data_IF_121898803705
#
_entry.id   IF_121898803705
#
_cell.length_a   1.000
_cell.length_b   1.000
_cell.length_c   1.000
_cell.angle_alpha   90.00
_cell.angle_beta   90.00
_cell.angle_gamma   90.00
#
_symmetry.space_group_name_H-M   'P 1'
#
loop_
_entity.id
_entity.type
_entity.pdbx_description
1 polymer ?
#
# COMPACT_ATOMS: atom_id res chain seq x y z
N UNK A 1 -57.96 -10.44 32.99
CA UNK A 1 -57.21 -9.48 32.77
C UNK A 1 -55.54 -10.45 33.08
N UNK A 2 -54.99 -11.05 32.02
CA UNK A 2 -53.53 -11.49 31.87
C UNK A 2 -52.78 -10.33 30.93
N UNK A 3 -51.85 -9.67 31.60
CA UNK A 3 -50.56 -9.29 31.22
C UNK A 3 -49.99 -10.08 30.51
N UNK A 4 -49.43 -10.13 29.66
CA UNK A 4 -48.23 -10.54 28.80
C UNK A 4 -47.28 -10.12 28.54
N UNK A 5 -45.91 -10.34 29.32
CA UNK A 5 -44.93 -9.76 28.91
C UNK A 5 -43.65 -10.16 28.22
N UNK A 6 -43.69 -9.44 27.35
CA UNK A 6 -42.77 -9.81 26.25
C UNK A 6 -41.44 -9.39 26.64
N UNK A 7 -41.06 -11.06 26.81
CA UNK A 7 -39.13 -10.59 26.84
C UNK A 7 -38.78 -10.50 25.34
N UNK A 8 -37.75 -9.54 25.12
CA UNK A 8 -37.29 -9.12 23.94
C UNK A 8 -35.54 -9.39 24.59
N UNK A 9 -35.29 -11.02 24.14
CA UNK A 9 -34.06 -11.53 23.74
C UNK A 9 -33.02 -10.48 23.22
N UNK A 10 -31.89 -9.43 23.42
CA UNK A 10 -31.24 -8.79 22.82
C UNK A 10 -29.91 -10.06 23.01
N UNK A 11 -29.84 -10.65 21.53
CA UNK A 11 -28.50 -11.54 21.62
C UNK A 11 -27.38 -10.27 21.56
N UNK A 12 -26.96 -9.79 22.14
CA UNK A 12 -25.67 -9.48 22.31
C UNK A 12 -24.54 -10.29 21.48
N UNK A 13 -24.05 -10.16 20.30
CA UNK A 13 -22.97 -11.26 20.06
C UNK A 13 -21.94 -10.42 20.01
N UNK A 14 -21.29 -10.76 21.42
CA UNK A 14 -19.76 -10.14 21.72
C UNK A 14 -19.08 -10.90 20.21
N UNK A 15 -18.87 -9.78 19.51
CA UNK A 15 -17.75 -10.54 18.76
C UNK A 15 -16.20 -9.67 19.42
N UNK A 16 -16.08 -10.91 20.62
CA UNK A 16 -14.38 -11.30 20.72
C UNK A 16 -13.47 -10.84 19.57
N UNK A 17 -12.97 -9.67 19.23
CA UNK A 17 -12.01 -9.63 18.34
C UNK A 17 -10.56 -9.76 18.93
N UNK A 18 -10.68 -11.33 18.89
CA UNK A 18 -9.21 -11.55 18.66
C UNK A 18 -8.58 -11.35 17.79
N UNK A 19 -7.64 -10.55 17.99
CA UNK A 19 -6.57 -10.10 16.83
C UNK A 19 -6.26 -11.47 16.95
N UNK A 20 -5.56 -12.37 15.55
CA UNK A 20 -5.07 -13.41 15.18
C UNK A 20 -3.59 -13.40 15.91
N UNK A 21 -2.67 -13.63 16.64
CA UNK A 21 -1.68 -13.57 16.59
C UNK A 21 -1.26 -14.61 15.44
N UNK A 22 -0.58 -13.96 14.48
CA UNK A 22 -0.06 -15.06 12.82
C UNK A 22 0.95 -15.19 13.00
N UNK A 23 1.57 -16.24 14.04
CA UNK A 23 2.66 -17.24 13.90
C UNK A 23 3.07 -17.52 12.46
N UNK A 24 4.11 -16.32 11.78
CA UNK A 24 4.51 -17.02 10.58
C UNK A 24 5.04 -18.17 9.99
N UNK A 25 3.92 -19.26 9.70
CA UNK A 25 4.98 -19.69 9.23
C UNK A 25 6.25 -20.02 8.48
N UNK A 26 7.51 -20.29 8.31
CA UNK A 26 8.35 -19.56 7.51
C UNK A 26 8.63 -20.82 6.36
N UNK A 27 8.05 -20.79 5.38
CA UNK A 27 7.96 -21.76 4.17
C UNK A 27 9.62 -21.51 3.78
N UNK A 28 10.10 -22.26 2.86
CA UNK A 28 11.39 -22.52 2.40
C UNK A 28 12.02 -20.79 1.78
N UNK A 29 11.01 -19.65 1.46
CA UNK A 29 11.35 -18.15 0.77
C UNK A 29 11.53 -17.59 2.22
N UNK A 30 11.35 -17.53 3.20
CA UNK A 30 10.69 -16.25 3.99
C UNK A 30 9.81 -15.93 3.80
N UNK A 31 8.50 -15.72 3.25
CA UNK A 31 7.44 -15.58 2.30
C UNK A 31 6.33 -15.86 3.56
N UNK A 32 5.44 -15.50 4.63
CA UNK A 32 4.59 -15.79 4.54
C UNK A 32 3.57 -15.66 3.98
N UNK A 33 2.74 -17.28 4.23
CA UNK A 33 1.77 -17.59 3.48
C UNK A 33 0.49 -16.66 3.57
N UNK A 34 -0.47 -16.22 2.95
CA UNK A 34 -1.17 -15.58 2.43
C UNK A 34 -2.53 -16.22 2.27
N UNK A 35 -3.10 -15.77 3.30
CA UNK A 35 -4.24 -16.83 3.39
C UNK A 35 -5.55 -16.09 2.50
N UNK A 36 -6.18 -16.47 2.11
CA UNK A 36 -7.86 -15.76 1.70
C UNK A 36 -8.49 -14.47 2.60
N UNK A 37 -8.47 -15.61 3.83
CA UNK A 37 -9.19 -15.01 4.92
C UNK A 37 -8.12 -13.51 5.83
N UNK A 38 -6.84 -13.59 5.77
CA UNK A 38 -6.11 -12.42 6.31
C UNK A 38 -5.59 -11.33 5.51
N UNK A 39 -5.70 -11.59 4.05
CA UNK A 39 -5.88 -10.75 3.23
C UNK A 39 -7.49 -9.70 3.06
N UNK A 40 -8.14 -10.68 2.89
CA UNK A 40 -9.77 -10.20 3.09
C UNK A 40 -10.20 -9.41 4.70
N UNK A 41 -9.24 -9.93 5.32
CA UNK A 41 -9.39 -9.44 6.95
C UNK A 41 -9.54 -7.93 6.49
N UNK A 42 -7.44 -8.15 5.82
CA UNK A 42 -7.29 -6.72 5.89
C UNK A 42 -7.81 -5.33 5.02
N UNK A 43 -8.25 -6.20 3.75
CA UNK A 43 -9.12 -5.16 3.54
C UNK A 43 -10.06 -4.39 4.44
N UNK A 44 -10.89 -5.40 5.32
CA UNK A 44 -11.91 -4.99 6.01
C UNK A 44 -11.78 -3.62 6.83
N UNK A 45 -10.32 -4.52 7.75
CA UNK A 45 -9.99 -3.28 8.54
C UNK A 45 -9.41 -2.22 8.52
N UNK A 46 -8.77 -2.19 6.98
CA UNK A 46 -8.48 -0.64 6.48
C UNK A 46 -9.46 0.04 5.72
N UNK A 47 -10.31 -0.46 5.11
CA UNK A 47 -11.51 0.19 4.64
C UNK A 47 -12.68 0.31 4.71
N UNK A 48 -13.09 0.31 6.55
CA UNK A 48 -14.60 -0.46 6.96
C UNK A 48 -15.49 0.36 6.86
N UNK A 49 -15.44 1.56 5.85
CA UNK A 49 -16.13 2.26 5.42
C UNK A 49 -16.89 1.93 3.78
N UNK A 50 -15.91 0.59 2.94
CA UNK A 50 -16.06 0.38 1.83
C UNK A 50 -16.30 -0.78 1.47
N UNK A 51 -15.89 -1.55 1.98
CA UNK A 51 -15.73 -2.99 2.16
C UNK A 51 -16.91 -2.91 2.91
N UNK A 52 -18.22 -3.93 2.04
CA UNK A 52 -19.39 -4.82 2.63
C UNK A 52 -19.03 -5.55 3.02
N UNK A 53 -19.67 -7.26 2.86
CA UNK A 53 -19.93 -8.15 3.21
C UNK A 53 -18.29 -9.38 2.62
N UNK A 54 -17.91 -9.93 3.74
CA UNK A 54 -17.19 -10.72 2.92
C UNK A 54 -17.65 -12.58 3.08
N UNK A 55 -17.78 -13.13 2.04
CA UNK A 55 -18.57 -14.39 2.62
C UNK A 55 -17.60 -15.56 1.50
N UNK A 56 -17.62 -16.74 2.76
CA UNK A 56 -16.75 -17.44 2.12
C UNK A 56 -18.00 -18.82 1.46
N UNK A 57 -17.78 -19.13 0.06
CA UNK A 57 -18.43 -19.81 -0.67
C UNK A 57 -17.80 -21.16 -0.71
N UNK A 58 -18.49 -22.10 -1.42
CA UNK A 58 -17.97 -23.37 -1.42
C UNK A 58 -16.46 -23.75 -1.79
N UNK A 59 -16.12 -22.94 -3.10
CA UNK A 59 -14.88 -22.76 -3.41
C UNK A 59 -13.98 -21.73 -3.62
N UNK A 60 -14.26 -20.95 -3.25
CA UNK A 60 -13.50 -19.41 -3.38
C UNK A 60 -14.31 -18.55 -1.90
N UNK A 61 -13.77 -17.21 -2.01
CA UNK A 61 -13.91 -16.01 -1.12
C UNK A 61 -14.86 -14.81 -2.26
N UNK A 62 -15.78 -14.35 -2.00
CA UNK A 62 -16.16 -13.68 -2.07
C UNK A 62 -16.25 -11.85 -1.49
N UNK A 63 -15.98 -10.46 -2.09
CA UNK A 63 -15.57 -9.55 -1.28
C UNK A 63 -16.87 -8.43 -2.41
N UNK A 64 -17.29 -7.79 -1.51
CA UNK A 64 -18.33 -6.45 -1.86
C UNK A 64 -18.15 -5.29 -1.36
N UNK A 65 -17.96 -4.87 -2.53
CA UNK A 65 -17.07 -3.26 -2.00
C UNK A 65 -18.30 -2.44 -3.09
N UNK A 66 -18.79 -1.28 -2.29
CA UNK A 66 -19.96 -0.62 -2.83
C UNK A 66 -21.10 -1.16 -3.73
N UNK A 67 -20.95 -1.10 -4.72
CA UNK A 67 -22.47 -2.09 -5.41
C UNK A 67 -21.12 -3.13 -6.61
N UNK A 68 -20.16 -3.03 -6.18
CA UNK A 68 -19.46 -4.42 -7.14
C UNK A 68 -19.35 -5.26 -6.02
N UNK A 69 -18.96 -6.60 -6.52
CA UNK A 69 -18.82 -7.83 -5.67
C UNK A 69 -17.22 -8.52 -6.82
N UNK A 70 -16.59 -9.06 -5.76
CA UNK A 70 -15.43 -9.84 -6.24
C UNK A 70 -15.36 -10.97 -5.93
N UNK A 71 -14.18 -12.11 -6.63
CA UNK A 71 -14.28 -13.50 -6.34
C UNK A 71 -12.86 -12.81 -6.22
N UNK A 72 -12.21 -13.63 -4.78
CA UNK A 72 -10.19 -14.27 -4.44
C UNK A 72 -10.07 -14.70 -5.77
N UNK A 73 -10.74 -15.48 -6.57
CA UNK A 73 -9.75 -16.06 -7.48
C UNK A 73 -8.25 -16.66 -7.60
N UNK A 74 -7.46 -16.82 -6.01
CA UNK A 74 -6.72 -16.75 -6.14
C UNK A 74 -5.55 -15.66 -5.89
N UNK A 75 -6.12 -14.68 -5.55
CA UNK A 75 -5.30 -13.49 -5.31
C UNK A 75 -5.70 -12.16 -6.36
N UNK A 76 -6.70 -12.75 -7.16
CA UNK A 76 -7.00 -11.67 -8.50
C UNK A 76 -7.71 -11.02 -8.44
N UNK A 77 -8.91 -11.39 -7.64
CA UNK A 77 -10.09 -10.29 -7.42
C UNK A 77 -11.12 -10.32 -8.67
N UNK A 78 -11.46 -10.83 -9.03
CA UNK A 78 -12.39 -10.96 -10.32
C UNK A 78 -13.88 -10.76 -10.43
N UNK A 79 -14.14 -10.29 -10.94
CA UNK A 79 -15.74 -9.91 -10.57
C UNK A 79 -16.05 -11.45 -11.78
N UNK A 80 -17.42 -12.31 -11.25
CA UNK A 80 -17.73 -13.29 -11.90
C UNK A 80 -17.81 -13.65 -12.86
N UNK A 81 -17.54 -12.77 -13.93
CA UNK A 81 -18.04 -13.12 -15.41
C UNK A 81 -16.90 -13.38 -15.90
N UNK A 82 -15.57 -12.87 -15.44
CA UNK A 82 -14.22 -12.91 -15.23
C UNK A 82 -13.36 -14.66 -14.65
N UNK A 83 -14.31 -15.35 -14.27
CA UNK A 83 -13.80 -16.32 -13.50
C UNK A 83 -13.20 -17.46 -14.85
N UNK A 84 -14.33 -17.94 -15.50
CA UNK A 84 -13.71 -18.09 -16.87
C UNK A 84 -12.58 -18.27 -17.70
N UNK A 85 -12.09 -17.35 -17.50
CA UNK A 85 -10.87 -16.40 -18.70
C UNK A 85 -9.79 -16.10 -17.29
N UNK A 86 -9.56 -16.52 -15.63
CA UNK A 86 -8.86 -15.74 -14.82
C UNK A 86 -7.05 -16.38 -15.28
N UNK A 87 -6.73 -16.90 -16.24
CA UNK A 87 -5.63 -17.45 -16.15
C UNK A 87 -5.01 -15.81 -16.79
N UNK A 88 -5.91 -15.28 -17.66
CA UNK A 88 -5.35 -14.14 -17.95
C UNK A 88 -4.95 -13.12 -17.54
N UNK A 89 -5.01 -12.76 -15.57
CA UNK A 89 -4.99 -12.10 -14.98
C UNK A 89 -3.82 -12.88 -13.88
N UNK A 90 -3.02 -11.58 -13.13
CA UNK A 90 -1.90 -12.17 -12.21
C UNK A 90 -2.74 -11.86 -10.83
N UNK A 91 -2.06 -12.79 -9.84
CA UNK A 91 -2.42 -12.14 -8.23
C UNK A 91 -2.21 -10.98 -8.21
N UNK A 92 -2.56 -10.06 -7.14
CA UNK A 92 -1.95 -8.87 -6.47
C UNK A 92 -1.17 -9.64 -5.73
N UNK A 93 0.47 -8.64 -5.23
CA UNK A 93 0.99 -9.12 -5.02
C UNK A 93 1.22 -8.55 -3.10
N UNK A 94 0.63 -9.17 -2.33
CA UNK A 94 0.50 -9.25 -1.06
C UNK A 94 1.85 -9.55 -0.10
N UNK A 95 2.74 -8.72 -0.30
CA UNK A 95 4.13 -8.96 0.46
C UNK A 95 4.04 -8.82 1.60
N UNK A 96 5.48 -9.02 2.23
CA UNK A 96 5.98 -8.85 3.58
C UNK A 96 6.34 -7.46 3.74
N UNK A 97 5.45 -6.58 4.53
CA UNK A 97 5.72 -4.34 4.37
C UNK A 97 6.65 -4.66 6.20
N UNK A 98 7.39 -4.85 6.31
CA UNK A 98 8.65 -4.13 7.66
C UNK A 98 8.63 -2.73 7.68
N UNK A 99 8.63 -2.57 9.56
CA UNK A 99 8.47 -1.14 10.02
C UNK A 99 10.47 -0.53 9.68
N UNK A 100 11.02 -1.57 9.31
CA UNK A 100 12.53 -0.94 8.65
C UNK A 100 12.84 -1.59 7.98
N UNK A 101 13.78 -1.03 6.76
CA UNK A 101 14.49 -1.40 6.11
C UNK A 101 14.64 -3.26 5.98
N UNK A 102 14.00 -3.81 4.71
CA UNK A 102 14.53 -4.88 4.35
C UNK A 102 16.23 -5.38 4.72
N UNK A 103 16.79 -6.58 4.98
CA UNK A 103 18.28 -6.46 4.50
C UNK A 103 18.59 -6.76 2.98
N UNK A 104 19.26 -5.99 2.71
CA UNK A 104 20.31 -6.82 0.93
C UNK A 104 21.13 -7.81 1.48
N UNK A 105 20.99 -8.87 0.95
CA UNK A 105 21.37 -10.10 1.23
C UNK A 105 21.98 -10.77 -0.10
N UNK A 106 23.17 -11.37 -0.31
CA UNK A 106 23.80 -12.01 -1.49
C UNK A 106 23.05 -13.12 -1.62
N UNK A 107 22.22 -13.59 -2.94
CA UNK A 107 21.81 -14.54 -3.01
C UNK A 107 22.39 -16.11 -3.08
N UNK A 108 21.89 -16.93 -2.67
CA UNK A 108 22.18 -18.45 -3.24
C UNK A 108 22.71 -18.08 -4.70
N UNK A 109 23.42 -19.03 -5.32
CA UNK A 109 23.15 -19.50 -6.70
C UNK A 109 22.14 -19.71 -7.45
N UNK A 110 21.41 -20.93 -6.76
CA UNK A 110 19.97 -21.11 -6.91
C UNK A 110 18.92 -20.21 -6.77
N UNK A 111 19.19 -19.20 -5.91
CA UNK A 111 18.72 -17.85 -6.08
C UNK A 111 18.60 -17.30 -6.91
N UNK A 112 20.10 -16.49 -6.97
CA UNK A 112 20.19 -15.56 -7.95
C UNK A 112 19.45 -16.40 -9.79
N UNK A 113 19.77 -17.50 -9.77
CA UNK A 113 18.96 -18.08 -10.87
C UNK A 113 17.63 -18.01 -10.69
N UNK A 114 16.75 -18.54 -10.37
CA UNK A 114 15.22 -18.07 -10.20
C UNK A 114 14.62 -16.32 -10.27
N UNK A 115 15.66 -15.48 -9.42
CA UNK A 115 15.42 -13.59 -9.11
C UNK A 115 15.57 -13.69 -11.05
N UNK A 116 16.94 -14.40 -11.56
CA UNK A 116 17.25 -13.53 -12.92
C UNK A 116 16.30 -14.10 -13.91
N UNK A 117 15.30 -15.19 -13.89
CA UNK A 117 14.52 -15.99 -14.48
C UNK A 117 13.02 -15.77 -14.41
N UNK A 118 12.85 -14.81 -13.31
CA UNK A 118 11.73 -14.07 -12.83
C UNK A 118 11.36 -12.46 -13.01
N UNK A 119 12.62 -12.01 -13.19
CA UNK A 119 12.88 -10.86 -13.61
C UNK A 119 12.81 -10.73 -15.41
N UNK A 120 13.43 -11.75 -15.82
CA UNK A 120 13.24 -11.90 -17.82
C UNK A 120 11.72 -12.53 -17.89
N UNK A 121 11.78 -13.21 -16.98
CA UNK A 121 10.10 -13.63 -17.43
C UNK A 121 9.05 -12.33 -16.64
N UNK A 122 9.01 -11.39 -16.05
CA UNK A 122 8.50 -10.11 -16.01
C UNK A 122 8.64 -9.37 -17.09
N UNK A 123 9.58 -8.99 -18.54
CA UNK A 123 10.05 -8.82 -18.55
C UNK A 123 8.78 -9.10 -20.50
N UNK A 124 8.85 -10.99 -20.63
CA UNK A 124 8.20 -11.81 -21.70
C UNK A 124 6.75 -11.56 -21.29
N UNK A 125 6.04 -11.85 -19.78
CA UNK A 125 5.24 -12.13 -19.76
C UNK A 125 4.90 -10.87 -18.43
N UNK A 126 4.54 -10.12 -18.67
CA UNK A 126 4.34 -8.25 -17.80
C UNK A 126 3.04 -8.96 -17.04
N UNK A 127 3.02 -8.56 -15.85
CA UNK A 127 2.13 -8.82 -14.46
C UNK A 127 0.59 -7.99 -14.99
N UNK A 128 -0.28 -8.69 -15.25
CA UNK A 128 -1.52 -8.00 -15.72
C UNK A 128 -2.82 -8.50 -14.47
N UNK A 129 -2.71 -7.49 -13.71
CA UNK A 129 -3.50 -7.14 -12.72
C UNK A 129 -5.01 -6.53 -12.91
N UNK A 130 -6.19 -7.13 -12.51
CA UNK A 130 -7.87 -6.89 -13.18
C UNK A 130 -7.81 -5.62 -11.68
N UNK A 131 -8.32 -4.47 -12.24
CA UNK A 131 -8.35 -3.35 -11.63
C UNK A 131 -9.36 -3.22 -10.67
N UNK A 132 -10.46 -4.21 -10.53
CA UNK A 132 -11.73 -4.04 -10.13
C UNK A 132 -11.60 -3.66 -8.41
N UNK A 133 -10.96 -4.50 -8.07
CA UNK A 133 -11.18 -4.28 -6.61
C UNK A 133 -10.61 -3.12 -6.52
N UNK A 134 -9.77 -2.21 -6.37
CA UNK A 134 -9.15 -0.63 -6.41
C UNK A 134 -10.28 0.00 -7.25
N UNK A 135 -10.61 0.20 -8.69
CA UNK A 135 -11.55 0.89 -9.33
C UNK A 135 -12.77 0.86 -8.03
N UNK A 136 -13.28 0.05 -7.43
CA UNK A 136 -14.40 0.22 -6.49
C UNK A 136 -14.32 0.91 -5.17
N UNK A 137 -13.01 0.43 -4.47
CA UNK A 137 -12.53 1.26 -2.91
C UNK A 137 -12.40 2.60 -3.38
N UNK A 138 -11.87 2.94 -4.90
CA UNK A 138 -11.50 4.19 -5.75
C UNK A 138 -12.94 5.15 -5.89
N UNK A 139 -13.69 4.49 -6.00
CA UNK A 139 -14.53 4.79 -7.20
C UNK A 139 -14.57 5.11 -8.19
N UNK A 140 -13.54 4.66 -9.23
CA UNK A 140 -13.60 4.92 -10.73
C UNK A 140 -13.85 3.66 -11.29
N UNK A 141 -13.83 4.15 -12.59
CA UNK A 141 -14.11 3.26 -13.94
C UNK A 141 -13.00 3.51 -15.24
N UNK A 142 -12.81 4.34 -15.18
CA UNK A 142 -11.73 5.08 -16.12
C UNK A 142 -11.21 6.53 -16.15
N UNK A 143 -10.21 6.77 -16.68
CA UNK A 143 -9.60 8.07 -16.71
C UNK A 143 -10.95 9.08 -16.32
N UNK A 144 -11.66 9.74 -17.02
CA UNK A 144 -12.40 10.68 -16.92
C UNK A 144 -12.64 10.06 -15.03
N UNK A 145 -13.65 9.59 -14.96
CA UNK A 145 -13.93 9.21 -13.56
C UNK A 145 -12.83 9.41 -12.49
N UNK A 146 -11.79 9.02 -12.60
CA UNK A 146 -10.76 9.12 -11.90
C UNK A 146 -10.58 10.50 -11.69
N UNK A 147 -10.36 10.97 -12.42
CA UNK A 147 -10.07 13.01 -12.59
C UNK A 147 -10.79 13.08 -12.07
N UNK A 148 -12.48 13.13 -12.27
CA UNK A 148 -13.62 13.90 -11.51
C UNK A 148 -12.97 13.30 -9.90
N UNK A 149 -12.68 12.15 -9.38
CA UNK A 149 -12.56 12.11 -7.93
C UNK A 149 -11.08 12.78 -7.48
N UNK A 150 -9.94 12.98 -8.27
CA UNK A 150 -8.86 14.00 -7.88
C UNK A 150 -9.14 15.53 -7.55
N UNK A 151 -8.56 16.01 -6.60
CA UNK A 151 -8.66 17.36 -5.90
C UNK A 151 -7.06 17.52 -6.50
N UNK A 152 -6.88 19.44 -6.72
CA UNK A 152 -5.72 19.76 -6.12
C UNK A 152 -5.61 19.88 -4.68
N UNK A 153 -4.27 19.70 -4.37
CA UNK A 153 -3.83 19.57 -2.93
C UNK A 153 -2.05 20.52 -3.35
N UNK A 154 -1.60 20.84 -2.23
CA UNK A 154 -0.66 21.42 -2.23
C UNK A 154 0.64 20.57 -0.81
N UNK A 155 1.54 20.43 -1.77
CA UNK A 155 2.21 19.93 -0.27
C UNK A 155 3.72 20.68 -0.63
N UNK A 156 4.62 21.17 0.51
CA UNK A 156 5.89 21.81 0.80
C UNK A 156 5.55 22.75 -0.46
N UNK A 157 4.34 23.66 -0.72
CA UNK A 157 4.49 24.88 -2.00
C UNK A 157 4.04 24.32 -3.32
N UNK A 158 4.57 22.73 -3.67
CA UNK A 158 4.39 22.68 -4.93
C UNK A 158 2.73 21.51 -5.63
N UNK A 159 2.70 22.19 -6.20
CA UNK A 159 0.79 22.00 -7.04
C UNK A 159 0.97 20.48 -7.41
N UNK A 160 0.02 19.77 -6.86
CA UNK A 160 -0.53 18.36 -6.88
C UNK A 160 -1.56 17.85 -7.43
N UNK A 161 -2.17 16.90 -8.07
CA UNK A 161 -3.57 16.18 -7.77
C UNK A 161 -3.78 14.78 -7.12
N UNK A 162 -4.42 14.63 -5.96
CA UNK A 162 -4.80 13.49 -5.56
C UNK A 162 -6.14 13.31 -5.07
N UNK A 163 -6.61 11.71 -5.12
CA UNK A 163 -8.34 11.81 -4.86
C UNK A 163 -8.42 11.71 -3.60
N UNK A 164 -10.08 12.57 -3.44
CA UNK A 164 -10.46 13.87 -2.38
C UNK A 164 -10.38 13.13 -1.36
N UNK A 165 -10.59 11.70 -0.84
CA UNK A 165 -10.51 11.19 0.22
C UNK A 165 -9.11 10.99 1.44
N UNK A 166 -7.86 11.50 0.16
CA UNK A 166 -6.56 11.44 1.00
C UNK A 166 -6.23 12.60 0.98
N UNK A 167 -7.06 14.03 1.23
CA UNK A 167 -6.68 15.40 1.14
C UNK A 167 -6.16 15.71 2.31
N UNK A 168 -6.98 15.11 3.30
CA UNK A 168 -6.68 15.77 5.28
C UNK A 168 -5.87 14.68 5.37
N UNK A 169 -5.22 13.75 4.77
CA UNK A 169 -4.47 12.64 5.51
C UNK A 169 -3.10 13.51 4.75
N UNK A 170 -3.02 14.22 3.81
CA UNK A 170 -1.45 14.59 2.72
C UNK A 170 -1.51 15.65 3.81
N UNK A 171 -2.63 16.60 4.12
CA UNK A 171 -2.33 18.01 4.33
C UNK A 171 -2.42 17.47 6.19
N UNK A 172 -2.24 16.69 7.05
CA UNK A 172 -1.93 16.04 8.08
C UNK A 172 -0.18 15.72 8.33
N UNK A 173 0.06 15.33 7.28
CA UNK A 173 1.50 14.44 7.26
C UNK A 173 2.29 16.04 6.66
N UNK A 174 2.29 16.77 5.62
CA UNK A 174 2.74 17.88 5.42
C UNK A 174 2.89 19.00 7.07
N UNK A 175 1.48 18.80 7.45
CA UNK A 175 1.92 19.69 9.21
C UNK A 175 3.01 19.43 9.90
N UNK A 176 2.91 17.97 9.94
CA UNK A 176 3.48 16.98 10.90
C UNK A 176 5.14 17.37 10.47
N UNK A 177 5.36 16.89 9.25
CA UNK A 177 6.91 17.01 8.38
C UNK A 177 7.41 18.19 8.99
N UNK A 178 6.66 19.65 8.52
CA UNK A 178 6.63 20.98 8.76
C UNK A 178 6.82 21.22 9.86
N UNK A 179 6.46 20.96 10.83
CA UNK A 179 6.72 20.74 12.43
C UNK A 179 7.85 20.58 12.81
N UNK A 180 8.12 18.59 12.36
CA UNK A 180 9.30 18.07 12.67
C UNK A 180 10.78 18.98 12.39
N UNK A 181 10.66 19.61 11.00
CA UNK A 181 11.79 19.52 10.36
C UNK A 181 12.16 21.39 10.81
N UNK A 182 11.88 21.96 12.35
CA UNK A 182 12.11 22.77 12.73
C UNK A 182 13.25 22.77 14.05
N UNK A 183 13.26 21.42 14.18
CA UNK A 183 14.06 20.44 15.10
C UNK A 183 15.35 19.78 14.35
N UNK A 184 14.69 19.38 13.06
CA UNK A 184 15.51 18.10 12.52
C UNK A 184 16.30 18.85 11.09
N UNK A 185 17.38 19.46 11.06
CA UNK A 185 18.12 19.60 10.06
C UNK A 185 18.22 18.73 8.75
N UNK A 186 18.44 17.36 8.23
CA UNK A 186 18.21 16.40 7.51
C UNK A 186 16.99 16.69 7.00
N UNK A 187 15.88 16.03 7.58
CA UNK A 187 14.43 16.22 7.20
C UNK A 187 14.47 17.97 6.33
N UNK A 188 14.24 18.69 7.39
CA UNK A 188 14.34 20.12 6.59
C UNK A 188 15.37 20.63 5.38
N UNK A 189 16.67 19.99 5.55
CA UNK A 189 17.39 19.64 4.26
C UNK A 189 16.73 19.34 2.89
N UNK A 190 16.30 17.98 3.08
CA UNK A 190 15.47 17.16 2.09
C UNK A 190 14.28 17.81 1.96
N UNK A 191 13.01 18.11 2.53
CA UNK A 191 11.86 18.60 2.15
C UNK A 191 12.36 19.97 1.56
N UNK A 192 13.52 21.15 1.71
CA UNK A 192 13.82 22.35 0.64
C UNK A 192 14.53 21.63 -0.41
N UNK A 193 15.19 20.54 -0.77
CA UNK A 193 15.46 19.78 -1.92
C UNK A 193 14.61 18.99 -2.83
N UNK A 194 13.04 19.63 -2.31
CA UNK A 194 12.19 18.91 -3.09
C UNK A 194 12.26 19.78 -4.12
N UNK A 195 12.10 19.59 -5.43
CA UNK A 195 11.57 20.40 -6.85
C UNK A 195 10.44 19.92 -7.25
N UNK A 196 9.84 19.09 -6.95
CA UNK A 196 8.21 18.34 -7.69
C UNK A 196 7.69 17.41 -6.81
N UNK A 197 6.52 16.94 -6.85
CA UNK A 197 5.43 16.50 -6.01
C UNK A 197 4.26 16.04 -7.04
N UNK A 198 4.74 15.01 -7.74
CA UNK A 198 3.95 14.18 -8.44
C UNK A 198 2.95 13.51 -7.92
N UNK A 199 1.45 13.70 -8.05
CA UNK A 199 0.15 13.06 -7.68
C UNK A 199 -0.69 12.24 -8.75
N UNK A 200 -2.20 12.11 -8.83
CA UNK A 200 -2.71 11.83 -9.82
C UNK A 200 -2.25 11.62 -11.55
N UNK A 201 -1.86 10.38 -11.88
CA UNK A 201 -1.28 10.36 -13.48
C UNK A 201 -2.12 9.12 -13.78
N UNK A 202 -3.08 9.45 -14.78
CA UNK A 202 -3.14 7.95 -15.55
C UNK A 202 -2.35 7.46 -16.44
N UNK A 203 -1.53 6.10 -15.59
CA UNK A 203 -0.57 5.61 -16.44
C UNK A 203 -0.70 3.78 -15.83
N UNK A 204 -0.09 2.64 -16.60
CA UNK A 204 0.02 1.78 -15.98
C UNK A 204 1.65 1.78 -15.40
N UNK A 205 2.11 0.54 -14.92
CA UNK A 205 3.23 0.65 -14.22
C UNK A 205 3.90 -0.13 -15.22
N UNK A 206 5.44 0.54 -15.06
CA UNK A 206 6.29 -0.01 -16.10
C UNK A 206 6.29 -0.91 -15.90
N UNK A 207 6.75 -1.84 -17.56
CA UNK A 207 7.08 -3.40 -17.32
C UNK A 207 5.93 -3.84 -17.08
N UNK A 208 4.33 -3.47 -16.93
CA UNK A 208 3.46 -4.12 -16.37
C UNK A 208 1.90 -4.18 -17.44
N UNK A 209 1.21 -4.79 -17.17
CA UNK A 209 0.03 -4.85 -17.82
C UNK A 209 -1.20 -3.83 -16.68
N UNK A 210 -0.66 -3.78 -15.82
CA UNK A 210 -1.55 -3.24 -14.33
C UNK A 210 -1.64 -1.34 -14.65
N UNK A 211 -2.64 -1.22 -13.82
CA UNK A 211 -3.15 0.32 -13.45
C UNK A 211 -1.82 0.53 -12.00
N UNK A 212 -0.99 1.86 -12.50
CA UNK A 212 -0.06 2.33 -11.42
C UNK A 212 -1.58 3.15 -10.37
N UNK A 213 -0.81 3.14 -9.32
CA UNK A 213 -1.31 3.49 -7.96
C UNK A 213 -1.48 4.95 -8.37
N UNK A 214 -0.77 5.69 -9.03
CA UNK A 214 -0.99 7.22 -9.68
C UNK A 214 -2.45 7.65 -10.30
N UNK A 215 -3.03 7.07 -11.26
CA UNK A 215 -4.14 6.17 -11.55
C UNK A 215 -5.47 6.67 -10.57
N UNK A 216 -5.08 5.94 -9.86
CA UNK A 216 -6.33 6.16 -8.91
C UNK A 216 -6.17 7.73 -7.56
N UNK A 217 -5.21 8.11 -8.00
CA UNK A 217 -4.76 9.52 -7.30
C UNK A 217 -4.50 8.82 -5.77
N UNK A 218 -3.64 7.97 -5.57
CA UNK A 218 -3.39 7.05 -4.75
C UNK A 218 -2.25 7.00 -4.03
N UNK A 219 -1.45 7.80 -4.68
CA UNK A 219 0.50 7.89 -4.87
C UNK A 219 1.08 9.32 -4.82
N UNK A 220 1.97 9.15 -4.35
CA UNK A 220 2.65 10.80 -4.47
C UNK A 220 3.96 10.51 -4.79
N UNK A 221 4.33 11.14 -5.51
CA UNK A 221 5.91 10.75 -5.91
C UNK A 221 6.92 12.44 -5.26
N UNK A 222 8.33 12.29 -4.64
CA UNK A 222 8.74 13.32 -4.46
C UNK A 222 9.82 13.50 -5.32
N UNK A 223 10.28 14.50 -6.12
CA UNK A 223 11.08 14.48 -6.79
C UNK A 223 11.98 15.94 -6.48
N UNK A 224 13.42 15.47 -6.05
CA UNK A 224 14.52 16.47 -5.41
C UNK A 224 15.15 17.24 -6.77
N UNK A 225 15.95 18.22 -6.24
CA UNK A 225 16.67 19.22 -6.97
C UNK A 225 17.78 18.12 -7.41
N UNK A 226 18.31 17.28 -6.45
CA UNK A 226 19.57 15.89 -6.90
C UNK A 226 19.63 15.29 -6.40
N UNK A 227 20.02 14.13 -6.86
CA UNK A 227 20.13 13.06 -5.70
C UNK A 227 21.73 12.97 -5.60
N UNK A 228 22.35 13.67 -5.57
CA UNK A 228 23.93 13.49 -5.60
C UNK A 228 24.55 12.19 -5.99
N UNK A 229 23.77 11.79 -7.46
CA UNK A 229 24.25 10.41 -8.12
C UNK A 229 24.34 9.21 -7.47
N UNK A 230 23.03 9.34 -6.57
CA UNK A 230 22.65 8.30 -5.94
C UNK A 230 21.39 7.73 -6.71
N UNK A 231 20.87 6.37 -7.00
CA UNK A 231 19.54 5.83 -7.64
C UNK A 231 18.33 6.23 -6.31
N UNK A 232 17.58 6.24 -7.76
CA UNK A 232 15.93 6.63 -6.77
C UNK A 232 15.10 5.43 -7.37
N UNK A 233 15.01 4.74 -8.45
CA UNK A 233 14.72 4.14 -8.93
C UNK A 233 15.39 2.68 -10.11
N UNK A 234 14.39 1.57 -9.46
CA UNK A 234 15.74 0.53 -9.97
C UNK A 234 15.36 0.26 -11.43
N UNK A 235 14.70 0.76 -12.56
CA UNK A 235 14.35 0.57 -13.54
C UNK A 235 15.60 1.23 -14.06
N UNK A 236 15.78 2.43 -13.52
CA UNK A 236 16.66 3.58 -13.72
C UNK A 236 18.73 2.73 -13.86
N UNK A 237 18.50 2.12 -12.47
CA UNK A 237 19.46 1.60 -12.05
C UNK A 237 20.40 0.23 -12.37
N UNK A 238 19.06 -0.79 -13.12
CA UNK A 238 18.85 -1.77 -14.06
C UNK A 238 19.41 -2.15 -15.41
N UNK A 239 19.72 -0.48 -16.19
CA UNK A 239 20.25 0.04 -17.19
C UNK A 239 22.31 0.22 -16.93
N UNK A 240 22.21 -0.03 -15.94
CA UNK A 240 23.56 0.16 -15.76
C UNK A 240 24.58 -1.06 -14.83
N UNK A 241 23.64 -1.49 -13.88
CA UNK A 241 24.03 -2.56 -13.28
C UNK A 241 22.59 -3.82 -13.33
N UNK A 242 23.04 -5.05 -14.04
CA UNK A 242 21.95 -6.18 -13.72
C UNK A 242 21.88 -6.65 -12.65
N UNK A 243 22.72 -6.45 -11.33
CA UNK A 243 22.59 -6.61 -10.16
C UNK A 243 22.38 -5.14 -9.41
N UNK A 244 21.14 -4.99 -9.80
CA UNK A 244 20.41 -3.55 -9.48
C UNK A 244 19.77 -3.74 -7.84
N UNK A 245 19.36 -4.84 -7.66
CA UNK A 245 18.78 -5.38 -6.49
C UNK A 245 19.53 -5.60 -5.43
N UNK A 246 20.65 -6.26 -5.44
CA UNK A 246 21.89 -5.54 -4.69
C UNK A 246 22.36 -4.09 -4.31
N UNK A 247 22.11 -3.21 -4.90
CA UNK A 247 22.21 -1.72 -4.84
C UNK A 247 22.10 -1.63 -2.92
N UNK A 248 23.54 -1.35 -2.27
CA UNK A 248 23.30 -0.92 -0.93
C UNK A 248 22.86 0.35 -0.74
N UNK A 249 22.00 0.77 0.34
CA UNK A 249 21.11 1.77 0.57
C UNK A 249 21.51 3.01 0.69
N UNK A 250 23.21 2.91 0.75
CA UNK A 250 23.77 4.13 0.97
C UNK A 250 24.25 4.81 -0.37
N UNK A 251 23.82 4.03 -1.85
CA UNK A 251 23.66 3.87 -3.00
C UNK A 251 22.39 4.44 -3.43
N UNK A 252 21.50 4.60 -2.87
CA UNK A 252 19.60 5.22 -3.08
C UNK A 252 19.79 6.34 -2.38
N UNK A 253 19.07 7.44 -3.18
CA UNK A 253 18.74 8.37 -2.78
C UNK A 253 17.18 8.05 -2.12
N UNK A 254 17.84 8.88 -0.86
CA UNK A 254 16.26 8.38 -0.12
C UNK A 254 15.70 9.50 0.98
N UNK A 255 14.43 9.24 1.68
CA UNK A 255 14.06 10.32 2.26
C UNK A 255 14.46 9.97 3.67
N UNK A 256 14.80 10.84 4.73
CA UNK A 256 15.06 10.56 6.10
C UNK A 256 13.65 9.70 6.71
N UNK A 257 13.87 8.84 7.79
CA UNK A 257 13.20 7.81 7.99
C UNK A 257 12.05 8.45 9.03
N UNK A 258 12.20 9.58 9.55
CA UNK A 258 10.87 10.44 9.81
C UNK A 258 10.02 11.40 8.50
N UNK A 259 10.24 11.31 7.38
CA UNK A 259 9.65 11.49 6.55
C UNK A 259 8.78 10.28 6.07
N UNK A 260 9.33 9.10 6.00
CA UNK A 260 8.58 7.64 5.57
C UNK A 260 7.93 7.51 6.52
N UNK A 261 8.00 7.68 8.12
CA UNK A 261 7.36 7.45 9.00
C UNK A 261 5.99 8.22 8.93
N UNK A 262 5.88 9.38 8.86
CA UNK A 262 4.75 10.36 8.69
C UNK A 262 3.61 9.37 7.96
N UNK A 263 4.02 9.35 6.36
CA UNK A 263 3.55 8.55 5.29
C UNK A 263 2.95 7.22 6.10
N UNK A 264 3.77 6.48 6.65
CA UNK A 264 3.88 5.30 7.16
C UNK A 264 2.37 5.44 8.27
N UNK A 265 2.57 5.73 9.28
CA UNK A 265 1.72 6.36 10.22
C UNK A 265 -0.07 7.03 9.52
N UNK A 266 0.20 7.61 8.43
CA UNK A 266 -1.06 7.82 7.70
C UNK A 266 -1.58 6.64 6.61
N UNK A 267 -1.15 5.74 6.39
CA UNK A 267 -1.61 4.61 5.54
C UNK A 267 -0.80 4.36 4.35
N UNK A 268 0.11 5.30 4.39
CA UNK A 268 0.92 5.21 2.85
C UNK A 268 1.94 4.27 3.55
N UNK A 269 2.31 3.13 2.06
CA UNK A 269 3.39 2.04 2.23
C UNK A 269 4.47 3.31 1.56
N UNK A 270 5.74 2.96 1.59
CA UNK A 270 6.97 3.65 0.58
C UNK A 270 7.59 2.56 -0.28
N UNK A 271 7.60 2.70 -1.36
CA UNK A 271 8.41 2.03 -2.19
C UNK A 271 9.93 1.81 -2.22
N UNK A 272 10.45 2.33 -1.16
CA UNK A 272 12.15 2.15 -1.15
C UNK A 272 12.56 0.89 -0.57
N UNK A 273 11.77 0.27 0.13
CA UNK A 273 11.24 -1.13 0.83
C UNK A 273 10.81 -2.39 0.23
N UNK A 274 10.82 -2.13 -1.08
CA UNK A 274 10.52 -2.73 -2.50
C UNK A 274 11.83 -3.39 -2.73
N UNK A 275 11.14 -4.78 -3.41
CA UNK A 275 12.48 -5.33 -4.66
C UNK A 275 12.83 -4.32 -5.56
N UNK A 276 11.83 -4.31 -6.27
CA UNK A 276 11.64 -3.42 -7.04
C UNK A 276 11.44 -1.81 -7.15
N UNK A 277 12.99 -1.60 -6.33
CA UNK A 277 12.34 -0.14 -5.63
C UNK A 277 12.05 1.10 -6.01
N UNK A 278 11.69 1.65 -5.26
CA UNK A 278 11.47 3.09 -5.66
C UNK A 278 11.36 4.40 -4.89
N UNK A 279 12.56 4.74 -4.60
CA UNK A 279 12.55 5.50 -3.16
C UNK A 279 11.57 7.10 -3.27
N UNK A 280 11.16 7.59 -4.24
CA UNK A 280 10.49 8.70 -4.46
C UNK A 280 9.20 8.29 -4.35
N UNK A 281 8.52 6.89 -4.30
CA UNK A 281 7.20 6.20 -4.38
C UNK A 281 6.93 6.66 -3.19
N UNK A 282 5.51 6.80 -2.67
CA UNK A 282 4.42 6.76 -2.08
C UNK A 282 3.03 6.21 -2.23
N UNK A 283 2.21 4.98 -2.05
CA UNK A 283 0.99 4.66 -2.27
C UNK A 283 -0.16 4.36 -1.00
N UNK A 284 -0.87 4.88 -1.50
CA UNK A 284 -2.03 4.64 0.33
C UNK A 284 -2.40 3.18 -0.02
N UNK A 285 -1.89 2.56 1.04
CA UNK A 285 -1.83 0.68 0.85
C UNK A 285 -2.25 -0.06 2.01
N UNK A 286 -3.35 0.98 3.03
CA UNK A 286 -3.49 0.29 4.42
C UNK A 286 -3.73 -1.05 4.73
N UNK A 287 -4.26 -1.69 3.43
CA UNK A 287 -3.95 -2.72 3.67
C UNK A 287 -3.26 -4.05 3.82
N UNK A 288 -2.46 -3.41 3.32
CA UNK A 288 -1.06 -4.09 3.57
C UNK A 288 -0.07 -3.47 4.37
N UNK A 289 -0.06 -2.66 5.52
CA UNK A 289 -0.25 -2.41 6.64
C UNK A 289 -0.33 -3.36 7.66
N UNK A 290 -2.07 -3.58 7.73
CA UNK A 290 -3.19 -4.34 8.46
C UNK A 290 -2.68 -5.87 7.96
N UNK A 291 -2.21 -6.26 6.70
CA UNK A 291 -1.92 -7.57 6.67
C UNK A 291 -0.72 -7.97 7.22
N UNK A 292 0.35 -6.52 7.59
CA UNK A 292 1.66 -6.98 8.47
C UNK A 292 1.43 -6.67 9.67
N UNK A 293 0.37 -7.02 10.40
CA UNK A 293 0.21 -6.73 11.68
C UNK A 293 0.15 -5.29 12.35
N UNK A 294 -0.04 -4.00 11.14
CA UNK A 294 -0.25 -2.50 11.50
C UNK A 294 -1.89 -2.66 12.56
N UNK A 295 -1.44 -1.62 13.63
CA UNK A 295 -2.63 -1.76 13.91
C UNK A 295 -3.22 -0.26 13.86
N UNK A 296 -4.24 0.30 13.72
CA UNK A 296 -4.82 1.53 13.60
C UNK A 296 -4.98 2.16 15.52
N UNK A 297 -4.60 3.13 15.68
CA UNK A 297 -5.05 3.50 17.25
C UNK A 297 -5.16 5.31 17.46
N UNK A 298 -5.59 5.72 17.78
CA UNK A 298 -5.95 7.08 18.08
C UNK A 298 -4.94 7.47 19.16
N UNK A 299 -3.91 8.40 19.17
CA UNK A 299 -2.93 8.61 20.01
C UNK A 299 -2.71 9.95 19.49
N UNK A 300 -1.71 10.62 20.73
CA UNK A 300 -1.15 12.13 20.23
C UNK A 300 -0.12 12.10 18.97
N UNK A 301 -0.56 13.01 18.05
CA UNK A 301 0.73 13.65 17.45
C UNK A 301 2.10 13.75 17.64
N UNK A 302 3.40 13.05 17.78
CA UNK A 302 4.31 13.03 18.56
C UNK A 302 4.63 14.72 18.87
N UNK A 303 4.64 15.64 17.37
CA UNK A 303 5.04 16.65 16.78
C UNK A 303 3.96 17.96 17.57
N UNK A 304 2.27 17.62 17.04
CA UNK A 304 1.76 19.06 17.21
C UNK A 304 0.57 18.37 18.46
N UNK A 305 0.51 17.26 18.56
CA UNK A 305 -0.01 17.02 20.13
C UNK A 305 -1.50 16.42 19.55
N UNK A 306 -2.13 16.50 18.76
CA UNK A 306 -3.20 16.70 18.14
C UNK A 306 -3.87 15.23 18.27
N UNK A 307 -4.86 14.33 18.98
CA UNK A 307 -5.17 13.03 18.64
C UNK A 307 -5.55 12.86 16.98
N UNK A 308 -4.91 11.92 16.58
CA UNK A 308 -5.47 11.11 15.31
C UNK A 308 -5.04 10.30 15.64
N UNK A 309 -5.76 9.37 14.60
CA UNK A 309 -5.91 7.75 14.19
C UNK A 309 -4.53 7.66 13.75
N UNK A 310 -3.75 6.78 13.67
CA UNK A 310 -2.28 6.49 13.21
C UNK A 310 -2.15 4.64 13.20
N UNK A 311 -1.59 4.56 12.00
CA UNK A 311 -0.91 3.12 11.29
C UNK A 311 0.58 3.12 12.70
N UNK A 312 0.35 1.92 13.53
CA UNK A 312 1.31 1.38 14.30
C UNK A 312 2.23 0.38 13.99
N UNK A 313 3.86 0.33 13.71
CA UNK A 313 3.70 -1.06 13.37
C UNK A 313 3.86 -2.28 14.40
N UNK A 314 4.79 -3.16 14.58
CA UNK A 314 4.29 -4.36 15.65
C UNK A 314 5.63 -4.03 16.30
N UNK A 315 5.12 -4.21 17.33
CA UNK A 315 6.62 -4.53 18.34
C UNK A 315 6.50 -2.65 18.77
N UNK A 316 5.98 -1.69 18.64
CA UNK A 316 5.86 -0.05 19.14
C UNK A 316 4.31 -0.24 19.87
N UNK A 317 3.54 -1.08 20.27
CA UNK A 317 2.31 -1.45 20.83
C UNK A 317 3.25 -1.37 22.43
#
# INVERSE_FOLDING_TARGET
VKKRLFFLFLNLFLISVLAPVIIAETGETGRAVRTPESVLSSFLYAYPDKIGTITKEPDDWRIEIGNSAFWWADGRFLPESLLVSESKFTSYPFYTYTSHLPPIVEPSPELKQRLEERINNREVNPPRRHPGVYNAIWRIENETTAWNQSKTAFMFGHKLMIHRDLLDELASIEEELTARAAGDGELRAYIESIRNVEGYSWRRIAETGSLSYHSYGAAVDFLTKSTGGKSMYWLWQKNFDPEWYLLPYEKRHMPPDSFVEAFERRGFIWGGKWFYYDTMHFEYRPEILALNGWLKEERPNPVTGVIETAWIPPGEL
#
